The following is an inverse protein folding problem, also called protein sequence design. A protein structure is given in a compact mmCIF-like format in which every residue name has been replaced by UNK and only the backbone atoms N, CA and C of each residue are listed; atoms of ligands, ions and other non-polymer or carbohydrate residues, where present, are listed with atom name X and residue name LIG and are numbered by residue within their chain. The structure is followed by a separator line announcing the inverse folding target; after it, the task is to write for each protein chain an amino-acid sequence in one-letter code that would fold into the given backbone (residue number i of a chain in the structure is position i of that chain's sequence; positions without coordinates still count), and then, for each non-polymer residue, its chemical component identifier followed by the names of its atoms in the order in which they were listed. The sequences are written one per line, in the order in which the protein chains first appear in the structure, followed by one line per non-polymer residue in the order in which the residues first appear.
data_IF_183688461964
#
_entry.id   IF_183688461964
#
_cell.length_a   1.000
_cell.length_b   1.000
_cell.length_c   1.000
_cell.angle_alpha   90.00
_cell.angle_beta   90.00
_cell.angle_gamma   90.00
#
_symmetry.space_group_name_H-M   'P 1'
#
loop_
_entity.id
_entity.type
_entity.pdbx_description
1 polymer ?
#
# COMPACT_ATOMS: atom_id res chain seq x y z
N UNK A 1 -5.97 -10.01 11.34
CA UNK A 1 -5.63 -9.12 9.88
C UNK A 1 -3.89 -8.70 9.99
N UNK A 2 -3.73 -9.10 8.47
CA UNK A 2 -1.97 -9.07 8.55
C UNK A 2 -2.08 -7.70 7.70
N UNK A 3 -1.03 -6.66 7.31
CA UNK A 3 -1.24 -5.35 6.51
C UNK A 3 -0.21 -5.59 5.68
N UNK A 4 0.17 -5.86 5.18
CA UNK A 4 1.87 -5.20 3.95
C UNK A 4 2.33 -3.80 3.83
N UNK A 5 3.00 -3.35 4.43
CA UNK A 5 3.39 -2.16 3.92
C UNK A 5 4.55 -2.03 3.07
N UNK A 6 4.41 -1.38 2.06
CA UNK A 6 5.44 -1.24 0.83
C UNK A 6 5.50 0.57 0.52
N UNK A 7 6.26 0.70 1.28
CA UNK A 7 6.34 2.94 1.27
C UNK A 7 8.23 2.65 1.14
N UNK A 8 8.86 3.86 0.43
CA UNK A 8 9.96 3.78 0.18
C UNK A 8 10.73 4.52 1.56
N UNK A 9 12.18 3.71 1.90
CA UNK A 9 12.40 4.29 3.17
C UNK A 9 13.29 5.09 3.48
N UNK A 10 13.69 6.20 2.12
CA UNK A 10 14.03 7.34 2.35
C UNK A 10 13.52 9.02 2.83
N UNK A 11 13.42 9.29 3.37
CA UNK A 11 12.86 10.74 4.15
C UNK A 11 12.68 11.52 3.57
N UNK A 12 13.44 11.95 2.52
CA UNK A 12 13.01 12.90 1.23
C UNK A 12 11.81 12.40 0.27
N UNK A 13 11.42 11.61 0.51
CA UNK A 13 9.80 11.33 -0.38
C UNK A 13 8.81 11.96 1.00
N UNK A 14 7.51 12.26 0.52
CA UNK A 14 6.76 12.71 1.33
C UNK A 14 5.62 11.61 2.10
N UNK A 15 5.73 10.43 1.16
CA UNK A 15 4.86 9.41 2.00
C UNK A 15 5.74 8.50 1.88
N UNK A 16 7.34 8.22 2.93
CA UNK A 16 7.77 7.57 3.44
C UNK A 16 7.33 6.65 4.54
N UNK A 17 8.52 5.72 4.75
CA UNK A 17 8.30 4.83 5.96
C UNK A 17 8.74 5.55 7.43
N UNK A 18 9.87 6.45 7.17
CA UNK A 18 10.37 7.12 8.32
C UNK A 18 8.94 8.05 8.87
N UNK A 19 8.40 9.00 7.58
CA UNK A 19 7.32 9.55 7.89
C UNK A 19 5.82 9.17 8.67
N UNK A 20 5.74 8.05 7.90
CA UNK A 20 4.25 7.41 8.32
C UNK A 20 4.25 5.35 9.16
N UNK A 21 5.43 5.46 9.38
CA UNK A 21 5.35 4.16 10.52
C UNK A 21 4.62 4.44 11.38
N UNK A 22 4.34 5.49 12.34
CA UNK A 22 4.37 5.81 14.11
C UNK A 22 2.50 6.41 13.79
N UNK A 23 2.44 6.41 12.78
CA UNK A 23 0.63 6.79 12.19
C UNK A 23 -0.11 5.45 11.67
N UNK A 24 0.87 4.89 10.88
CA UNK A 24 0.15 3.64 10.90
C UNK A 24 -0.02 2.52 12.41
N UNK A 25 1.17 2.44 13.05
CA UNK A 25 1.36 1.83 13.70
C UNK A 25 0.51 2.13 14.86
N UNK A 26 -0.15 3.34 15.48
CA UNK A 26 -0.79 4.33 15.93
C UNK A 26 -2.20 4.42 15.77
N UNK A 27 -2.30 3.85 14.14
CA UNK A 27 -3.87 4.06 13.21
C UNK A 27 -4.00 2.43 14.01
N UNK A 28 -3.26 1.08 13.60
CA UNK A 28 -3.48 0.28 13.92
C UNK A 28 -4.14 -0.33 15.43
N UNK A 29 -3.67 0.06 16.33
CA UNK A 29 -3.60 0.16 17.73
C UNK A 29 -5.22 0.77 18.22
N UNK A 30 -5.62 1.61 17.69
CA UNK A 30 -6.91 2.47 17.50
C UNK A 30 -7.78 1.67 16.85
N UNK A 31 -7.92 1.07 15.96
CA UNK A 31 -9.03 -0.16 15.25
C UNK A 31 -9.23 -1.00 16.08
N UNK A 32 -8.05 -1.86 17.02
CA UNK A 32 -8.30 -2.98 17.77
C UNK A 32 -8.70 -2.41 18.85
N UNK A 33 -8.80 -1.02 19.61
CA UNK A 33 -9.37 -0.57 20.79
C UNK A 33 -11.02 -1.24 21.26
N UNK A 34 -11.10 -1.24 22.19
CA UNK A 34 -13.05 -1.26 22.30
C UNK A 34 -13.87 -0.38 21.66
N UNK A 35 -13.52 0.96 21.50
CA UNK A 35 -14.62 1.52 20.29
C UNK A 35 -13.89 1.31 19.20
N UNK A 36 -13.09 0.60 18.21
CA UNK A 36 -12.30 0.75 17.36
C UNK A 36 -13.52 -0.12 16.14
N UNK A 37 -12.39 -0.01 14.71
CA UNK A 37 -13.80 -0.97 13.68
C UNK A 37 -13.47 -2.17 13.48
N UNK A 38 -12.34 -2.81 14.64
CA UNK A 38 -12.07 -4.01 14.54
C UNK A 38 -11.75 -4.82 16.03
N UNK A 39 -12.68 -4.71 16.97
CA UNK A 39 -12.16 -4.79 18.68
C UNK A 39 -11.88 -6.44 18.82
N UNK A 40 -10.79 -6.52 19.24
CA UNK A 40 -10.05 -7.89 19.97
C UNK A 40 -9.71 -8.58 18.58
N UNK A 41 -9.30 -7.75 17.38
CA UNK A 41 -9.33 -8.47 16.68
C UNK A 41 -7.56 -8.24 16.69
N UNK A 42 -6.44 -9.23 16.42
CA UNK A 42 -5.51 -9.60 15.99
C UNK A 42 -4.66 -8.87 14.32
N UNK A 43 -4.03 -7.72 14.62
CA UNK A 43 -3.87 -7.07 13.78
C UNK A 43 -1.75 -7.30 13.98
N UNK A 44 -1.65 -7.30 12.33
CA UNK A 44 0.01 -7.86 12.11
C UNK A 44 0.49 -7.01 11.20
N UNK A 45 1.66 -5.93 11.38
CA UNK A 45 1.95 -5.02 10.18
C UNK A 45 3.38 -5.93 9.67
N UNK A 46 3.33 -5.48 8.44
CA UNK A 46 4.42 -6.40 7.90
C UNK A 46 5.25 -5.10 6.86
N UNK A 47 6.20 -4.25 7.61
CA UNK A 47 7.22 -3.44 6.87
C UNK A 47 7.99 -4.07 5.63
N UNK A 48 8.29 -2.90 4.65
CA UNK A 48 8.93 -3.26 2.74
C UNK A 48 9.06 -1.96 2.95
N UNK A 49 10.80 -2.10 2.07
CA UNK A 49 11.09 -0.67 1.34
C UNK A 49 11.32 -1.03 0.35
N UNK A 50 10.40 -0.24 -0.33
CA UNK A 50 9.91 -0.03 -1.70
C UNK A 50 11.16 0.26 -3.05
N UNK A 51 12.14 0.90 -2.02
CA UNK A 51 13.10 1.67 -3.03
C UNK A 51 12.93 2.72 -4.18
N UNK A 52 11.10 2.95 -4.51
CA UNK A 52 10.46 3.50 -5.42
C UNK A 52 11.15 2.89 -6.89
N UNK A 53 11.43 1.39 -6.26
CA UNK A 53 11.72 0.74 -7.78
C UNK A 53 10.50 -0.57 -8.07
N UNK A 54 10.45 0.02 -9.40
CA UNK A 54 9.85 -1.24 -10.27
C UNK A 54 10.22 -2.78 -10.05
N UNK A 55 11.25 -2.88 -9.66
CA UNK A 55 11.94 -4.26 -9.10
C UNK A 55 11.34 -4.61 -7.65
N UNK A 56 11.56 -3.75 -6.53
CA UNK A 56 12.05 -4.17 -5.39
C UNK A 56 10.57 -3.68 -4.93
N UNK A 57 9.83 -3.09 -5.38
CA UNK A 57 8.00 -2.61 -4.59
C UNK A 57 7.60 -3.80 -4.97
N UNK A 58 7.07 -4.45 -6.17
CA UNK A 58 6.82 -5.73 -6.93
C UNK A 58 7.21 -6.58 -5.70
N UNK A 59 8.44 -7.27 -6.04
CA UNK A 59 9.66 -8.33 -4.95
C UNK A 59 9.21 -8.44 -3.76
N UNK A 60 9.25 -7.22 -2.94
CA UNK A 60 8.34 -7.49 -1.92
C UNK A 60 7.05 -7.52 -1.50
N UNK A 61 6.04 -7.07 -2.86
CA UNK A 61 4.25 -7.47 -2.91
C UNK A 61 4.29 -9.10 -2.71
N UNK A 62 5.58 -9.72 -3.81
CA UNK A 62 5.63 -10.59 -4.15
C UNK A 62 6.04 -11.75 -2.50
N UNK A 63 6.54 -11.38 -2.09
CA UNK A 63 6.98 -12.22 -0.99
C UNK A 63 6.20 -12.18 0.01
N UNK A 64 5.73 -11.21 0.33
CA UNK A 64 4.33 -10.93 1.22
C UNK A 64 3.14 -11.71 0.65
N UNK A 65 2.99 -11.66 -0.47
CA UNK A 65 1.42 -12.50 -0.90
C UNK A 65 1.57 -13.99 -0.92
N UNK A 66 2.98 -14.28 -1.36
CA UNK A 66 3.51 -16.06 -1.15
C UNK A 66 3.94 -16.38 0.09
N UNK A 67 4.03 -15.81 1.36
CA UNK A 67 3.69 -15.62 2.75
C UNK A 67 2.23 -15.88 3.36
N UNK A 68 1.68 -15.31 2.98
CA UNK A 68 0.48 -14.88 3.18
C UNK A 68 0.33 -14.36 4.50
N UNK A 69 1.33 -12.85 4.22
CA UNK A 69 1.61 -12.06 4.97
C UNK A 69 0.77 -10.50 5.10
N UNK A 70 -0.35 -10.79 3.75
CA UNK A 70 -1.05 -9.24 3.61
C UNK A 70 -2.54 -9.69 3.31
N UNK A 71 -3.59 -9.38 3.71
CA UNK A 71 -4.76 -8.98 3.03
C UNK A 71 -5.09 -8.11 2.11
N UNK A 72 -4.54 -6.72 2.85
CA UNK A 72 -4.37 -5.61 2.12
C UNK A 72 -2.65 -5.23 2.04
N UNK A 73 -2.80 -3.97 1.41
CA UNK A 73 -0.97 -3.31 0.99
C UNK A 73 -1.17 -2.04 1.21
N UNK A 74 -0.78 -0.96 2.33
CA UNK A 74 -0.75 -0.05 2.29
C UNK A 74 0.66 0.46 1.77
N UNK A 75 0.13 1.65 0.32
CA UNK A 75 1.55 2.15 -0.55
C UNK A 75 1.52 0.99 -1.61
N UNK A 76 2.24 1.37 -2.68
CA UNK A 76 3.23 1.93 -2.41
C UNK A 76 2.77 3.32 -2.86
N UNK A 77 3.94 4.25 -2.51
CA UNK A 77 3.28 5.75 -2.78
C UNK A 77 4.06 6.49 -3.89
N UNK A 78 5.28 5.42 -4.61
CA UNK A 78 5.82 6.02 -6.09
C UNK A 78 5.48 5.06 -7.02
N UNK A 79 5.15 6.00 -8.07
CA UNK A 79 4.67 5.18 -9.36
C UNK A 79 4.84 3.98 -9.57
N UNK A 80 6.15 4.37 -10.11
CA UNK A 80 7.59 2.97 -10.88
C UNK A 80 7.38 1.68 -9.54
N UNK A 81 7.13 1.88 -8.64
CA UNK A 81 6.71 0.78 -7.57
C UNK A 81 5.39 -0.18 -7.56
N UNK A 82 4.54 1.28 -7.59
CA UNK A 82 2.68 0.89 -7.70
C UNK A 82 2.83 0.07 -8.67
N UNK A 83 2.69 0.54 -9.89
CA UNK A 83 2.23 0.07 -11.63
C UNK A 83 1.84 -1.39 -11.65
N UNK A 84 3.36 -2.16 -11.44
CA UNK A 84 3.60 -3.48 -11.62
C UNK A 84 2.78 -4.36 -10.28
N UNK A 85 3.25 -3.61 -9.42
CA UNK A 85 2.22 -4.37 -8.11
C UNK A 85 1.11 -3.98 -8.18
N UNK A 86 0.17 -3.33 -8.53
CA UNK A 86 -1.10 -3.01 -9.00
C UNK A 86 -1.86 -3.85 -9.72
N UNK A 87 -0.99 -4.06 -11.24
CA UNK A 87 -1.29 -5.27 -11.87
C UNK A 87 -1.51 -6.42 -11.34
N UNK A 88 -0.04 -7.00 -10.68
CA UNK A 88 -0.52 -8.23 -9.68
C UNK A 88 -0.95 -9.02 -9.26
N UNK A 89 -1.78 -7.77 -8.52
CA UNK A 89 -2.64 -8.33 -7.18
C UNK A 89 -3.95 -8.04 -7.62
N UNK A 90 -4.57 -7.92 -8.36
CA UNK A 90 -5.87 -8.53 -9.07
C UNK A 90 -5.94 -9.86 -9.41
N UNK A 91 -4.89 -11.11 -9.79
CA UNK A 91 -5.12 -11.97 -9.95
C UNK A 91 -4.53 -12.92 -8.92
N UNK A 92 -4.17 -12.36 -7.64
CA UNK A 92 -3.49 -13.04 -6.44
C UNK A 92 -4.92 -13.31 -5.82
N UNK A 93 -5.32 -15.28 -6.20
CA UNK A 93 -6.44 -15.58 -5.12
C UNK A 93 -7.66 -14.51 -5.60
N UNK A 94 -8.50 -14.19 -4.69
CA UNK A 94 -8.90 -13.54 -4.32
C UNK A 94 -9.27 -11.67 -4.83
N UNK A 95 -8.01 -11.54 -4.70
CA UNK A 95 -7.42 -10.49 -5.04
C UNK A 95 -6.57 -9.94 -3.98
N UNK A 96 -6.15 -8.87 -3.70
CA UNK A 96 -5.44 -7.94 -2.50
C UNK A 96 -5.45 -6.39 -2.95
N UNK A 97 -6.66 -5.75 -2.11
CA UNK A 97 -6.29 -4.45 -2.66
C UNK A 97 -4.61 -3.39 -1.83
N UNK A 98 -4.74 -2.26 -2.73
CA UNK A 98 -3.80 -1.38 -2.46
C UNK A 98 -4.60 -0.03 -2.09
N UNK A 99 -3.88 0.41 -1.07
CA UNK A 99 -4.73 1.94 -0.48
C UNK A 99 -3.10 2.41 -0.79
N UNK A 100 -3.36 3.93 -1.11
CA UNK A 100 -1.85 4.42 -0.88
C UNK A 100 -2.67 6.01 -1.03
N UNK A 101 -1.84 6.68 -0.24
CA UNK A 101 -1.85 8.65 -0.17
C UNK A 101 -0.96 9.10 -1.47
N UNK A 102 0.09 7.83 -1.79
CA UNK A 102 0.74 8.57 -2.92
C UNK A 102 0.35 7.94 -4.42
N UNK A 103 0.85 7.80 -5.47
CA UNK A 103 1.05 7.18 -7.07
C UNK A 103 -0.09 7.61 -7.65
N UNK A 104 0.34 8.94 -7.89
CA UNK A 104 -0.86 10.51 -8.05
C UNK A 104 -0.74 10.49 -9.53
N UNK A 105 0.08 9.84 -10.28
CA UNK A 105 -0.28 9.46 -11.71
C UNK A 105 -1.37 9.90 -12.66
N UNK A 106 -1.87 10.78 -13.18
CA UNK A 106 -3.37 10.16 -14.19
C UNK A 106 -3.72 8.92 -14.18
N UNK A 107 -2.99 8.16 -15.17
CA UNK A 107 -2.78 6.95 -15.48
C UNK A 107 -3.63 5.74 -14.42
N UNK A 108 -3.58 5.83 -13.34
CA UNK A 108 -3.90 4.89 -12.47
C UNK A 108 -5.38 5.31 -12.02
N UNK A 109 -5.93 6.31 -12.77
CA UNK A 109 -7.69 6.00 -12.72
C UNK A 109 -8.04 5.25 -13.79
N UNK A 110 -7.94 4.66 -14.84
CA UNK A 110 -7.83 3.03 -15.70
C UNK A 110 -8.20 2.09 -14.31
N UNK A 111 -9.34 1.95 -14.24
CA UNK A 111 -9.87 0.80 -13.29
C UNK A 111 -10.24 -0.52 -13.93
N UNK A 112 -9.86 -0.74 -15.47
CA UNK A 112 -9.42 -1.68 -15.79
C UNK A 112 -8.44 -2.19 -16.02
N UNK A 113 -6.98 -2.00 -15.47
CA UNK A 113 -5.96 -1.84 -15.35
C UNK A 113 -5.36 -1.83 -13.87
N UNK A 114 -6.14 -1.12 -13.11
CA UNK A 114 -5.91 -1.00 -12.14
C UNK A 114 -6.87 -1.04 -10.80
N UNK A 115 -7.29 -1.96 -11.34
CA UNK A 115 -8.86 -2.75 -10.54
C UNK A 115 -8.59 -2.67 -8.67
N UNK A 116 -7.66 -2.93 -8.10
CA UNK A 116 -7.98 -2.83 -7.04
C UNK A 116 -7.17 -1.94 -6.15
N UNK A 117 -6.68 -0.67 -6.81
CA UNK A 117 -5.94 0.47 -6.67
C UNK A 117 -6.59 1.29 -5.91
N UNK A 118 -7.03 1.66 -4.66
CA UNK A 118 -7.82 2.47 -3.87
C UNK A 118 -6.80 3.90 -4.17
N UNK A 119 -7.01 5.31 -4.13
CA UNK A 119 -5.67 6.51 -3.80
C UNK A 119 -6.65 7.06 -2.98
N UNK A 120 -6.83 7.65 -1.59
CA UNK A 120 -6.65 8.30 -0.33
C UNK A 120 -6.68 9.72 -0.44
N UNK A 121 -5.73 10.22 -1.26
CA UNK A 121 -5.32 11.67 -1.84
C UNK A 121 -5.34 11.96 -3.07
N UNK A 122 -5.78 13.76 -3.48
CA UNK A 122 -5.94 14.14 -5.09
C UNK A 122 -5.12 13.73 -5.98
N UNK A 123 -5.54 13.58 -6.99
CA UNK A 123 -4.73 12.95 -8.23
C UNK A 123 -3.60 14.05 -8.10
N UNK A 124 -3.08 14.19 -9.27
CA UNK A 124 -1.67 15.11 -9.96
C UNK A 124 -2.30 15.36 -11.40
N UNK A 125 -3.59 16.24 -11.77
CA UNK A 125 -4.22 16.47 -13.12
C UNK A 125 -3.20 17.57 -13.66
N UNK A 126 -2.44 16.96 -14.20
CA UNK A 126 -2.37 18.09 -15.75
C UNK A 126 -2.93 18.91 -16.35
N UNK A 127 -2.90 19.96 -16.02
CA UNK A 127 -4.13 20.74 -16.97
C UNK A 127 -3.52 21.28 -18.43
N UNK A 128 -4.22 20.74 -19.04
CA UNK A 128 -4.00 20.57 -20.15
C UNK A 128 -5.12 21.93 -20.75
#
# INVERSE_FOLDING_TARGET
VKIGVILPGRASILFSLNKSRSSIELAAEKIIGPDGSLPGYKVQIVFRDSRCSETFGPLNGIDLYVRKLAYVFIGPSCDFATAPLARFTYYWGKGIPIMTAGSLVGAFADKQEYRLLTRIQVEHKLFN
#
